data_IF_686450681008
#
_entry.id   IF_686450681008
#
_cell.length_a   1.000
_cell.length_b   1.000
_cell.length_c   1.000
_cell.angle_alpha   90.00
_cell.angle_beta   90.00
_cell.angle_gamma   90.00
#
_symmetry.space_group_name_H-M   'P 1'
#
loop_
_entity.id
_entity.type
_entity.pdbx_description
1 polymer ?
#
# COMPACT_ATOMS: atom_id res chain seq x y z
N UNK A 1 -18.87 14.76 78.99
CA UNK A 1 -17.83 15.63 79.50
C UNK A 1 -17.03 15.76 77.94
N UNK A 2 -17.31 17.31 77.12
CA UNK A 2 -16.56 17.38 76.44
C UNK A 2 -16.87 16.41 74.52
N UNK A 3 -16.84 17.23 73.94
CA UNK A 3 -17.39 18.55 73.06
C UNK A 3 -17.42 18.20 71.60
N UNK A 4 -19.00 18.44 71.21
CA UNK A 4 -19.05 19.55 70.46
C UNK A 4 -18.36 19.65 68.63
N UNK A 5 -19.27 19.82 68.18
CA UNK A 5 -19.22 20.27 66.28
C UNK A 5 -18.46 20.09 65.15
N UNK A 6 -19.33 19.70 64.50
CA UNK A 6 -19.10 20.44 63.32
C UNK A 6 -20.51 19.95 62.20
N UNK A 7 -21.47 20.99 62.22
CA UNK A 7 -22.32 20.86 60.24
C UNK A 7 -21.36 20.67 59.45
N UNK A 8 -22.16 20.37 58.23
CA UNK A 8 -22.18 20.76 57.08
C UNK A 8 -21.40 20.14 56.08
N UNK A 9 -21.70 19.98 54.68
CA UNK A 9 -21.49 20.08 53.40
C UNK A 9 -20.27 19.98 52.76
N UNK A 10 -19.72 18.52 52.30
CA UNK A 10 -18.83 18.80 51.11
C UNK A 10 -19.20 17.26 50.39
N UNK A 11 -19.91 16.82 50.62
CA UNK A 11 -20.20 15.35 49.81
C UNK A 11 -21.82 16.03 48.31
N UNK A 12 -21.42 17.00 48.36
CA UNK A 12 -22.84 17.07 46.70
C UNK A 12 -22.35 16.31 45.52
N UNK A 13 -22.26 15.31 45.13
CA UNK A 13 -22.78 15.14 44.00
C UNK A 13 -22.01 15.54 43.22
N UNK A 14 -20.72 15.67 41.87
CA UNK A 14 -20.56 15.44 40.99
C UNK A 14 -21.50 15.35 40.29
N UNK A 15 -22.80 15.43 40.19
CA UNK A 15 -23.40 14.32 38.93
C UNK A 15 -23.12 15.56 37.58
N UNK A 16 -23.21 14.45 36.45
CA UNK A 16 -23.12 15.17 35.21
C UNK A 16 -21.89 16.11 34.85
N UNK A 17 -20.79 15.19 34.67
CA UNK A 17 -19.94 15.84 33.63
C UNK A 17 -20.70 14.92 32.74
N UNK A 18 -21.04 15.54 31.59
CA UNK A 18 -21.87 15.47 30.31
C UNK A 18 -20.29 15.44 29.49
N UNK A 19 -19.41 14.16 29.70
CA UNK A 19 -18.40 13.42 29.05
C UNK A 19 -18.99 13.65 27.36
N UNK A 20 -18.89 14.77 26.63
CA UNK A 20 -19.70 14.36 24.99
C UNK A 20 -19.15 13.24 25.01
N UNK A 21 -20.27 12.33 24.51
CA UNK A 21 -19.65 10.98 23.96
C UNK A 21 -19.35 11.20 22.81
N UNK A 22 -17.90 10.96 22.31
CA UNK A 22 -17.19 11.25 21.02
C UNK A 22 -17.99 10.29 20.29
N UNK A 23 -18.76 11.07 19.37
CA UNK A 23 -19.71 10.25 18.48
C UNK A 23 -18.47 9.91 17.58
N UNK A 24 -17.88 8.72 17.42
CA UNK A 24 -17.03 7.54 16.65
C UNK A 24 -18.49 7.71 15.66
N UNK A 25 -18.24 8.34 14.69
CA UNK A 25 -18.87 8.57 13.78
C UNK A 25 -18.64 7.02 12.44
N UNK A 26 -19.13 6.48 12.88
CA UNK A 26 -18.52 4.95 12.24
C UNK A 26 -19.16 5.22 10.77
N UNK A 27 -19.06 6.05 9.67
CA UNK A 27 -19.72 6.17 8.90
C UNK A 27 -18.95 5.06 8.21
N UNK A 28 -19.51 3.88 7.48
CA UNK A 28 -18.97 2.81 6.58
C UNK A 28 -18.49 3.69 5.30
N UNK A 29 -17.35 4.27 5.38
CA UNK A 29 -16.68 5.00 4.53
C UNK A 29 -15.89 3.93 3.47
N UNK A 30 -16.37 3.20 2.18
CA UNK A 30 -15.71 2.70 1.79
C UNK A 30 -14.22 2.99 1.20
N UNK A 31 -13.16 1.77 1.65
CA UNK A 31 -12.18 1.89 1.75
C UNK A 31 -11.55 1.36 0.93
N UNK A 32 -11.40 1.48 -0.48
CA UNK A 32 -9.82 0.97 -1.24
C UNK A 32 -9.49 0.58 -1.21
N UNK A 33 -8.62 -0.68 -1.16
CA UNK A 33 -6.62 -1.20 -1.22
C UNK A 33 -6.32 -0.70 -2.09
N UNK A 34 -5.00 -0.14 -1.73
CA UNK A 34 -4.07 0.50 -3.07
C UNK A 34 -2.93 -0.61 -3.36
N UNK A 35 -2.36 -1.28 -4.64
CA UNK A 35 -1.58 -1.67 -5.28
C UNK A 35 -0.75 -1.78 -4.35
N UNK A 36 -0.50 -0.92 -3.32
CA UNK A 36 0.70 -1.52 -2.05
C UNK A 36 0.62 -2.31 -0.75
N UNK A 37 -0.77 -2.19 -1.11
CA UNK A 37 -2.15 -3.02 -0.21
C UNK A 37 -2.46 -2.42 1.05
N UNK A 38 -2.35 -0.97 1.11
CA UNK A 38 -2.72 0.22 2.14
C UNK A 38 -4.39 -0.44 2.23
N UNK A 39 -4.53 -0.52 3.51
CA UNK A 39 -6.17 -0.29 3.60
C UNK A 39 -6.29 0.51 5.28
N UNK A 40 -7.02 1.19 5.17
CA UNK A 40 -7.43 1.84 7.24
C UNK A 40 -8.37 0.24 7.93
N UNK A 41 -8.17 0.41 9.00
CA UNK A 41 -8.78 -0.53 10.04
C UNK A 41 -10.91 0.19 9.59
N UNK A 42 -11.68 -0.39 9.85
CA UNK A 42 -12.88 0.73 10.11
C UNK A 42 -13.21 1.13 10.80
N UNK A 43 -12.66 1.15 12.29
CA UNK A 43 -12.46 1.81 13.46
C UNK A 43 -11.24 3.24 13.68
N UNK A 44 -10.95 3.01 12.31
CA UNK A 44 -9.64 4.33 12.38
C UNK A 44 -10.23 5.67 12.22
N UNK A 45 -10.03 6.41 13.16
CA UNK A 45 -10.32 7.78 12.74
C UNK A 45 -9.90 8.54 11.73
N UNK A 46 -8.76 7.96 10.85
CA UNK A 46 -8.07 8.72 10.01
C UNK A 46 -9.29 8.76 8.67
N UNK A 47 -10.15 7.45 8.69
CA UNK A 47 -10.87 7.58 7.48
C UNK A 47 -12.22 8.61 7.23
N UNK A 48 -12.21 9.27 8.43
CA UNK A 48 -13.25 10.62 8.42
C UNK A 48 -12.71 11.85 7.82
N UNK A 49 -11.33 12.15 6.92
CA UNK A 49 -10.87 12.59 5.32
C UNK A 49 -11.24 12.16 4.50
N UNK A 50 -12.03 10.94 4.30
CA UNK A 50 -12.97 10.18 3.39
C UNK A 50 -14.52 10.60 2.95
N UNK A 51 -14.82 11.03 4.41
CA UNK A 51 -16.32 11.43 4.51
C UNK A 51 -16.77 12.12 3.14
N UNK A 52 -17.66 11.58 2.25
CA UNK A 52 -18.26 12.09 1.25
C UNK A 52 -17.69 13.05 0.14
N UNK A 53 -16.67 11.78 0.25
CA UNK A 53 -15.14 11.87 -0.97
C UNK A 53 -14.59 10.69 -1.14
N UNK A 54 -14.44 10.16 -2.77
CA UNK A 54 -13.84 9.16 -3.00
C UNK A 54 -12.53 9.16 -2.75
N UNK A 55 -11.88 7.89 -1.88
CA UNK A 55 -10.64 7.83 -1.91
C UNK A 55 -9.84 7.46 -3.44
N UNK A 56 -8.68 8.03 -3.94
CA UNK A 56 -8.34 7.84 -5.22
C UNK A 56 -7.27 6.81 -5.56
N UNK A 57 -8.05 5.59 -5.98
CA UNK A 57 -6.59 4.41 -6.09
C UNK A 57 -6.82 4.38 -7.70
N UNK A 58 -5.91 4.12 -8.30
CA UNK A 58 -5.51 3.47 -9.90
C UNK A 58 -5.71 2.06 -10.20
N UNK A 59 -6.56 1.92 -10.76
CA UNK A 59 -6.99 0.50 -11.02
C UNK A 59 -6.45 -0.38 -11.82
N UNK A 60 -5.41 0.01 -12.31
CA UNK A 60 -4.52 -0.90 -13.37
C UNK A 60 -3.18 -1.01 -12.50
N UNK A 61 -3.00 -2.01 -12.32
CA UNK A 61 -1.70 -2.10 -10.88
C UNK A 61 -0.81 -2.86 -12.36
N UNK A 62 0.22 -1.75 -11.87
CA UNK A 62 2.06 -2.76 -12.66
C UNK A 62 2.21 -4.00 -12.54
N UNK A 63 1.86 -4.32 -11.32
CA UNK A 63 2.29 -6.07 -11.42
C UNK A 63 1.23 -6.86 -11.94
N UNK A 64 -0.01 -6.56 -12.70
CA UNK A 64 -0.56 -7.51 -12.67
C UNK A 64 -0.43 -7.14 -14.64
N UNK A 65 0.07 -5.79 -14.97
CA UNK A 65 0.14 -5.16 -16.58
C UNK A 65 1.49 -6.00 -16.79
N UNK A 66 2.83 -6.47 -16.12
CA UNK A 66 4.01 -7.19 -16.32
C UNK A 66 3.98 -8.36 -16.36
N UNK A 67 2.80 -8.96 -15.23
CA UNK A 67 2.79 -10.49 -15.50
C UNK A 67 2.62 -11.41 -16.42
N UNK A 68 1.54 -10.15 -17.10
CA UNK A 68 0.55 -10.16 -18.81
C UNK A 68 1.65 -10.43 -19.78
N UNK A 69 3.02 -9.67 -19.46
CA UNK A 69 3.63 -9.09 -20.82
C UNK A 69 4.40 -11.16 -20.65
N UNK A 70 4.50 -12.11 -22.07
CA UNK A 70 5.41 -13.22 -21.98
C UNK A 70 6.77 -12.77 -21.41
N UNK A 71 7.69 -13.78 -21.11
CA UNK A 71 8.95 -13.47 -21.15
C UNK A 71 9.54 -13.66 -23.08
N UNK A 72 10.81 -12.71 -22.98
CA UNK A 72 11.37 -12.72 -24.54
C UNK A 72 12.71 -13.92 -24.71
N UNK A 73 11.94 -15.03 -25.62
CA UNK A 73 13.22 -15.88 -25.90
C UNK A 73 14.65 -14.83 -26.58
N UNK A 74 15.63 -15.72 -26.60
CA UNK A 74 16.53 -14.76 -27.26
C UNK A 74 18.03 -15.93 -27.18
N UNK A 75 18.82 -16.22 -28.33
CA UNK A 75 19.50 -17.02 -28.05
C UNK A 75 21.37 -16.59 -27.66
N UNK A 76 21.10 -15.58 -27.16
CA UNK A 76 22.55 -15.24 -26.49
C UNK A 76 22.89 -15.46 -25.14
N UNK A 77 23.58 -15.49 -24.42
CA UNK A 77 24.52 -16.06 -22.80
C UNK A 77 23.75 -14.67 -22.26
N UNK A 78 24.24 -13.03 -22.92
CA UNK A 78 23.78 -12.01 -22.35
C UNK A 78 22.68 -10.91 -23.49
N UNK A 79 22.11 -10.58 -22.67
CA UNK A 79 21.06 -9.62 -23.28
C UNK A 79 21.53 -8.26 -22.72
N UNK A 80 20.90 -7.00 -23.73
CA UNK A 80 20.89 -5.43 -22.94
C UNK A 80 19.55 -5.07 -23.22
N UNK A 81 18.95 -4.27 -22.17
CA UNK A 81 17.72 -3.81 -22.13
C UNK A 81 17.74 -2.27 -22.30
N UNK A 82 17.29 -1.56 -23.10
CA UNK A 82 17.17 -0.23 -22.81
C UNK A 82 15.69 0.66 -22.20
N UNK A 83 14.89 -0.36 -22.05
CA UNK A 83 13.30 -0.17 -21.95
C UNK A 83 12.59 0.17 -23.42
N UNK A 84 13.12 0.70 -24.62
CA UNK A 84 12.54 1.16 -25.80
C UNK A 84 12.64 2.69 -25.84
N UNK A 85 12.83 3.02 -27.17
CA UNK A 85 12.73 4.37 -27.60
C UNK A 85 14.04 4.65 -27.36
N UNK A 86 15.40 3.84 -27.29
CA UNK A 86 16.27 4.82 -27.23
C UNK A 86 16.80 5.92 -25.60
N UNK A 87 16.47 6.79 -26.12
CA UNK A 87 17.39 8.22 -24.55
C UNK A 87 15.51 8.13 -24.02
N UNK A 88 14.40 7.66 -24.37
CA UNK A 88 13.00 7.74 -23.51
C UNK A 88 13.10 6.96 -22.82
N UNK A 89 13.96 5.45 -22.60
CA UNK A 89 13.69 4.73 -21.85
C UNK A 89 14.86 4.54 -20.60
N UNK A 90 15.06 3.07 -19.89
CA UNK A 90 16.31 3.40 -18.76
C UNK A 90 17.55 3.39 -19.34
N UNK A 91 18.44 3.82 -18.62
CA UNK A 91 19.74 3.35 -19.43
C UNK A 91 20.05 2.28 -19.74
N UNK A 92 20.89 1.91 -20.61
CA UNK A 92 21.04 0.24 -21.12
C UNK A 92 21.71 -0.32 -20.37
N UNK A 93 21.05 -1.25 -19.82
CA UNK A 93 21.82 -2.43 -19.13
C UNK A 93 21.98 -4.01 -19.48
N UNK A 94 23.02 -4.63 -19.22
CA UNK A 94 23.37 -5.76 -19.49
C UNK A 94 22.40 -6.86 -18.47
N UNK A 95 22.22 -7.74 -18.77
CA UNK A 95 21.30 -8.51 -18.01
C UNK A 95 21.97 -10.43 -18.37
N UNK A 96 22.36 -11.08 -17.35
CA UNK A 96 23.16 -12.62 -17.68
C UNK A 96 21.99 -13.59 -17.51
N UNK A 97 22.22 -14.50 -18.40
CA UNK A 97 20.93 -15.67 -18.93
C UNK A 97 21.91 -17.25 -18.48
N UNK A 98 22.62 -16.80 -17.83
CA UNK A 98 23.62 -18.07 -17.49
C UNK A 98 22.85 -19.23 -16.31
N UNK A 99 21.99 -18.63 -16.07
CA UNK A 99 20.95 -19.77 -15.23
C UNK A 99 19.49 -20.13 -15.95
N UNK A 100 19.05 -21.02 -16.04
CA UNK A 100 18.22 -21.36 -16.44
C UNK A 100 16.99 -20.41 -15.69
N UNK A 101 16.12 -20.14 -16.40
CA UNK A 101 14.61 -19.35 -15.97
C UNK A 101 14.26 -18.35 -16.35
N UNK A 102 13.38 -17.15 -15.86
CA UNK A 102 13.59 -15.83 -16.28
C UNK A 102 14.23 -15.02 -15.58
N UNK A 103 15.15 -14.08 -16.44
CA UNK A 103 15.81 -13.19 -15.88
C UNK A 103 15.20 -11.59 -15.73
N UNK A 104 15.16 -11.19 -15.10
CA UNK A 104 14.31 -9.69 -15.26
C UNK A 104 14.90 -8.78 -15.47
N UNK A 105 14.52 -7.42 -16.35
CA UNK A 105 15.15 -6.39 -16.22
C UNK A 105 14.65 -5.62 -14.72
N UNK A 106 15.77 -5.10 -14.15
CA UNK A 106 15.38 -4.06 -13.06
C UNK A 106 14.85 -2.74 -13.27
N UNK A 107 14.60 -2.09 -14.80
CA UNK A 107 13.85 -0.69 -14.85
C UNK A 107 12.33 -1.19 -14.89
N UNK A 108 12.55 -1.82 -17.01
CA UNK A 108 11.22 -2.17 -17.23
C UNK A 108 10.42 -3.31 -16.72
N UNK A 109 10.83 -4.19 -15.95
CA UNK A 109 10.36 -5.52 -15.23
C UNK A 109 10.14 -6.85 -16.44
N UNK A 110 10.52 -6.12 -17.64
CA UNK A 110 10.42 -7.34 -19.23
C UNK A 110 11.45 -8.33 -18.52
N UNK A 111 11.07 -9.66 -19.14
CA UNK A 111 11.71 -10.97 -18.73
C UNK A 111 12.58 -11.60 -19.82
N UNK A 112 13.59 -12.19 -19.87
CA UNK A 112 14.38 -12.67 -20.65
C UNK A 112 14.51 -14.33 -20.31
N UNK A 113 15.12 -14.70 -21.30
CA UNK A 113 14.64 -16.82 -21.07
C UNK A 113 16.04 -17.01 -22.28
N UNK A 114 17.21 -17.63 -21.90
CA UNK A 114 17.89 -18.30 -23.13
C UNK A 114 17.12 -19.03 -23.65
N UNK A 115 16.98 -19.65 -24.67
CA UNK A 115 17.02 -20.15 -25.74
C UNK A 115 18.11 -21.65 -25.58
N UNK A 116 17.23 -23.15 -25.21
CA UNK A 116 17.86 -24.44 -24.93
C UNK A 116 18.48 -24.53 -26.54
N UNK A 117 19.55 -24.41 -26.47
CA UNK A 117 20.74 -24.58 -27.74
C UNK A 117 21.28 -26.10 -27.42
N UNK A 118 20.01 -27.10 -27.81
CA UNK A 118 20.54 -28.61 -27.68
C UNK A 118 21.18 -29.01 -28.97
N UNK A 119 22.80 -28.33 -29.28
CA UNK A 119 23.58 -29.01 -30.24
C UNK A 119 24.74 -29.83 -29.54
#
# INVERSE_FOLDING_TARGET
>A
MLLKFLNNSLFKRVSNINIPKVVTYSTDVPDTKTHTGQQFESTDYRLVRFVDKNKTVNPKFAIDLINAVPPKEVGHRVVWCDGGGGPTGHPKVYINLDKPGDHTCGYCGLRFVKEDDHH
#
